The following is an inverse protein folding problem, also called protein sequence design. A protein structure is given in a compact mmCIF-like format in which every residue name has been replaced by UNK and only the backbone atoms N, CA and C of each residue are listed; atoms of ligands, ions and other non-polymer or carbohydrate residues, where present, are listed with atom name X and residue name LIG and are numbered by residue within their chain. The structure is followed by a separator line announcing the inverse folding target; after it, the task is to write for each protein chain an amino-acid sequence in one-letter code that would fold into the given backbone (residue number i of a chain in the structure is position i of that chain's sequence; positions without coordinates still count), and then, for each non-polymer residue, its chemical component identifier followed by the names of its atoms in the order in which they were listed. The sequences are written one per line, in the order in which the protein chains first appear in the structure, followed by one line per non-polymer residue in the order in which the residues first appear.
data_IF_709814175033
#
_entry.id   IF_709814175033
#
_cell.length_a   1.000
_cell.length_b   1.000
_cell.length_c   1.000
_cell.angle_alpha   90.00
_cell.angle_beta   90.00
_cell.angle_gamma   90.00
#
_symmetry.space_group_name_H-M   'P 1'
#
loop_
_entity.id
_entity.type
_entity.pdbx_description
1 polymer ?
#
# COMPACT_ATOMS: atom_id res chain seq x y z
N UNK A 1 5.07 -56.85 -32.26
CA UNK A 1 4.93 -56.04 -31.15
C UNK A 1 4.76 -54.59 -31.27
N UNK A 2 3.64 -53.61 -31.31
CA UNK A 2 4.24 -52.25 -31.26
C UNK A 2 3.88 -51.65 -29.98
N UNK A 3 4.72 -50.86 -29.22
CA UNK A 3 5.01 -50.27 -28.45
C UNK A 3 4.02 -49.02 -28.32
N UNK A 4 2.99 -48.87 -27.55
CA UNK A 4 2.35 -47.27 -27.64
C UNK A 4 3.04 -46.80 -26.31
N UNK A 5 3.21 -45.97 -26.71
CA UNK A 5 4.06 -44.49 -25.70
C UNK A 5 2.90 -43.66 -25.57
N UNK A 6 2.48 -44.22 -24.18
CA UNK A 6 1.20 -42.78 -23.58
C UNK A 6 1.99 -41.46 -22.73
N UNK A 7 2.03 -40.84 -23.89
CA UNK A 7 2.29 -39.20 -23.50
C UNK A 7 1.39 -39.14 -22.17
N UNK A 8 1.50 -39.14 -20.71
CA UNK A 8 0.93 -38.41 -19.49
C UNK A 8 1.20 -36.71 -19.96
N UNK A 9 0.12 -35.98 -20.43
CA UNK A 9 0.39 -34.47 -19.96
C UNK A 9 0.22 -34.55 -18.33
N UNK A 10 1.32 -33.96 -17.74
CA UNK A 10 1.20 -33.56 -16.61
C UNK A 10 0.73 -32.09 -16.44
N UNK A 11 -0.58 -31.99 -16.43
CA UNK A 11 -1.38 -30.84 -16.31
C UNK A 11 -0.70 -29.92 -14.84
N UNK A 12 0.00 -29.56 -14.74
CA UNK A 12 0.06 -28.58 -14.02
C UNK A 12 -0.79 -27.87 -13.43
N UNK A 13 -2.08 -28.31 -12.33
CA UNK A 13 -2.78 -27.33 -11.65
C UNK A 13 -1.84 -26.21 -10.90
N UNK A 14 -2.02 -25.04 -11.41
CA UNK A 14 -1.37 -24.01 -10.89
C UNK A 14 -2.60 -23.88 -9.63
N UNK A 15 -1.77 -24.28 -8.25
CA UNK A 15 -2.49 -23.80 -7.12
C UNK A 15 -3.49 -22.38 -7.80
N UNK A 16 -4.42 -22.33 -7.70
CA UNK A 16 -5.19 -21.33 -7.76
C UNK A 16 -5.38 -20.71 -6.19
N UNK A 17 -4.67 -19.71 -6.09
CA UNK A 17 -5.16 -18.74 -4.75
C UNK A 17 -6.16 -18.49 -4.23
N UNK A 18 -7.65 -19.43 -3.32
CA UNK A 18 -8.54 -19.11 -3.57
C UNK A 18 -8.88 -17.69 -2.78
N UNK A 19 -10.47 -17.38 -2.75
CA UNK A 19 -10.47 -16.44 -2.48
C UNK A 19 -10.38 -16.00 -0.56
N UNK A 20 -10.63 -14.99 -0.61
CA UNK A 20 -10.51 -14.76 1.15
C UNK A 20 -11.34 -15.67 1.93
N UNK A 21 -11.16 -15.85 3.26
CA UNK A 21 -12.31 -16.29 4.17
C UNK A 21 -13.42 -14.76 4.28
N UNK A 22 -14.31 -14.77 3.38
CA UNK A 22 -15.26 -13.77 3.71
C UNK A 22 -16.34 -14.06 4.08
N UNK A 23 -16.84 -13.72 5.02
CA UNK A 23 -18.30 -13.42 5.73
C UNK A 23 -19.30 -13.00 5.79
N UNK A 24 -20.67 -13.36 5.88
CA UNK A 24 -22.07 -11.96 5.27
C UNK A 24 -21.57 -11.62 4.27
N UNK A 25 -21.74 -12.14 2.86
CA UNK A 25 -21.43 -11.58 1.43
C UNK A 25 -22.50 -12.21 1.04
N UNK A 26 -22.75 -11.83 -0.56
CA UNK A 26 -23.45 -12.53 -1.33
C UNK A 26 -22.53 -13.19 -2.25
N UNK A 27 -21.19 -13.97 -2.42
CA UNK A 27 -19.95 -13.87 -2.77
C UNK A 27 -20.27 -14.81 -4.24
N UNK A 28 -19.62 -14.07 -5.34
CA UNK A 28 -19.64 -14.88 -6.94
C UNK A 28 -18.19 -14.76 -7.21
N UNK A 29 -17.24 -15.85 -8.21
CA UNK A 29 -15.81 -15.44 -8.56
C UNK A 29 -16.24 -15.18 -9.86
N UNK A 30 -15.32 -14.44 -10.74
CA UNK A 30 -15.35 -14.31 -11.72
C UNK A 30 -13.51 -14.17 -12.53
N UNK A 31 -13.60 -15.09 -13.52
CA UNK A 31 -11.85 -14.55 -14.18
C UNK A 31 -11.79 -13.33 -14.72
N UNK A 32 -10.44 -12.84 -14.48
CA UNK A 32 -10.30 -11.46 -14.93
C UNK A 32 -10.24 -11.34 -16.58
N UNK A 33 -10.56 -10.81 -17.32
CA UNK A 33 -11.38 -10.64 -18.81
C UNK A 33 -10.54 -9.34 -19.60
N UNK A 34 -8.70 -9.24 -18.96
CA UNK A 34 -8.28 -8.39 -19.52
C UNK A 34 -8.37 -6.80 -19.40
N UNK A 35 -9.59 -6.48 -18.67
CA UNK A 35 -9.27 -5.14 -18.62
C UNK A 35 -9.82 -5.02 -17.02
N UNK A 36 -9.87 -4.44 -15.92
CA UNK A 36 -10.20 -4.17 -14.45
C UNK A 36 -11.36 -2.80 -14.82
N UNK A 37 -10.93 -2.13 -15.51
CA UNK A 37 -12.25 -1.09 -15.14
C UNK A 37 -13.14 -1.33 -16.11
N UNK A 38 -13.26 -1.85 -17.02
CA UNK A 38 -14.96 -3.02 -17.14
C UNK A 38 -15.10 -4.11 -16.40
N UNK A 39 -14.17 -4.20 -15.50
CA UNK A 39 -15.15 -5.70 -14.64
C UNK A 39 -15.27 -5.12 -13.29
N UNK A 40 -14.85 -4.32 -12.77
CA UNK A 40 -15.01 -3.43 -11.09
C UNK A 40 -15.50 -1.93 -11.73
N UNK A 41 -16.97 -3.02 -11.95
CA UNK A 41 -18.42 -1.78 -11.90
C UNK A 41 -19.34 -2.20 -11.37
N UNK A 42 -20.63 -1.56 -10.74
CA UNK A 42 -21.61 -1.65 -10.23
C UNK A 42 -22.72 -0.54 -9.90
N UNK A 43 -23.67 -0.96 -10.41
CA UNK A 43 -24.66 0.66 -10.36
C UNK A 43 -24.90 0.40 -8.34
N UNK A 44 -25.14 -0.75 -8.28
CA UNK A 44 -25.14 -1.46 -6.57
C UNK A 44 -24.06 -1.03 -6.00
N UNK A 45 -24.28 -1.07 -4.53
CA UNK A 45 -23.07 -1.47 -3.49
C UNK A 45 -22.67 -2.58 -3.48
N UNK A 46 -21.21 -2.86 -3.66
CA UNK A 46 -20.79 -4.16 -4.21
C UNK A 46 -19.17 -3.87 -3.62
N UNK A 47 -18.82 -5.13 -3.05
CA UNK A 47 -16.86 -5.08 -2.93
C UNK A 47 -16.64 -6.04 -4.30
N UNK A 48 -15.57 -5.40 -4.46
CA UNK A 48 -14.72 -6.46 -5.61
C UNK A 48 -13.53 -6.70 -5.01
N UNK A 49 -12.79 -7.75 -5.66
CA UNK A 49 -11.89 -8.17 -5.08
C UNK A 49 -10.92 -9.10 -5.49
N UNK A 50 -9.23 -9.07 -5.58
CA UNK A 50 -8.32 -9.90 -6.38
C UNK A 50 -7.09 -10.25 -5.59
N UNK A 51 -6.68 -10.90 -5.39
CA UNK A 51 -5.24 -11.37 -4.97
C UNK A 51 -4.34 -11.01 -5.53
N UNK A 52 -3.01 -10.31 -4.87
CA UNK A 52 -1.98 -9.93 -5.57
C UNK A 52 -0.86 -10.26 -4.48
N UNK A 53 0.56 -10.80 -4.82
CA UNK A 53 1.43 -11.48 -4.43
C UNK A 53 2.37 -9.95 -3.95
N UNK A 54 2.61 -9.83 -2.33
CA UNK A 54 3.07 -9.50 -1.67
C UNK A 54 4.54 -9.14 -1.41
N UNK A 55 5.18 -7.98 -0.94
CA UNK A 55 6.32 -7.98 -0.33
C UNK A 55 6.66 -8.18 0.99
N UNK A 56 5.53 -8.34 1.81
CA UNK A 56 5.36 -8.37 3.18
C UNK A 56 4.43 -9.75 3.63
N UNK A 57 5.35 -11.07 4.32
CA UNK A 57 5.71 -11.68 4.86
C UNK A 57 4.43 -11.67 6.03
N UNK A 58 3.36 -10.89 6.04
CA UNK A 58 2.82 -10.60 7.43
C UNK A 58 0.90 -10.90 7.52
N UNK A 59 1.14 -11.05 8.95
CA UNK A 59 0.04 -11.13 9.96
C UNK A 59 -0.55 -9.90 10.55
N UNK A 60 0.39 -9.14 10.21
CA UNK A 60 0.33 -7.53 10.53
C UNK A 60 -1.02 -6.97 9.84
N UNK A 61 -1.12 -7.59 8.67
CA UNK A 61 -2.04 -6.58 7.41
C UNK A 61 -3.85 -6.78 7.55
N UNK A 62 -3.94 -7.20 9.27
CA UNK A 62 -5.25 -7.55 9.76
C UNK A 62 -5.91 -6.58 10.59
N UNK A 63 -7.04 -6.30 10.51
CA UNK A 63 -7.84 -5.59 11.34
C UNK A 63 -7.56 -5.61 13.00
N UNK A 64 -7.10 -4.60 13.26
CA UNK A 64 -6.53 -4.48 14.93
C UNK A 64 -7.84 -4.07 15.84
N UNK A 65 -8.77 -5.17 16.38
CA UNK A 65 -9.40 -4.52 17.71
C UNK A 65 -8.93 -5.04 18.71
N UNK A 66 -9.29 -4.05 19.91
CA UNK A 66 -8.76 -4.03 21.33
C UNK A 66 -7.51 -4.93 21.21
N UNK A 67 -6.24 -4.45 20.30
CA UNK A 67 -4.81 -5.71 20.59
C UNK A 67 -5.14 -7.13 19.82
N UNK A 68 -6.42 -7.44 19.88
CA UNK A 68 -6.00 -8.19 19.22
C UNK A 68 -6.54 -8.42 17.52
N UNK A 69 -6.20 -9.48 16.38
CA UNK A 69 -6.57 -9.85 15.02
C UNK A 69 -7.80 -9.78 15.35
N UNK A 70 -8.81 -9.01 14.84
CA UNK A 70 -10.15 -9.10 14.88
C UNK A 70 -10.74 -9.16 13.26
N UNK A 71 -12.07 -9.66 13.29
CA UNK A 71 -12.89 -9.33 11.71
C UNK A 71 -12.87 -8.33 11.01
N UNK A 72 -12.31 -8.24 9.93
CA UNK A 72 -12.05 -6.81 8.53
C UNK A 72 -13.43 -6.67 8.35
N UNK A 73 -14.42 -5.65 9.16
CA UNK A 73 -15.81 -5.23 8.88
C UNK A 73 -15.48 -4.04 7.43
N UNK A 74 -15.73 -4.54 6.21
CA UNK A 74 -15.47 -3.88 4.75
C UNK A 74 -16.39 -2.63 4.89
N UNK A 75 -17.56 -2.59 5.45
CA UNK A 75 -18.75 -1.36 5.35
C UNK A 75 -18.40 -0.58 6.74
N UNK A 76 -17.68 -1.02 7.56
CA UNK A 76 -17.73 0.14 8.99
C UNK A 76 -19.29 -0.33 10.10
N UNK A 77 -19.23 -0.96 10.72
CA UNK A 77 -19.80 -0.83 12.09
C UNK A 77 -18.82 0.05 12.85
N UNK A 78 -19.73 1.07 13.79
CA UNK A 78 -19.61 1.78 14.64
C UNK A 78 -18.58 0.76 15.98
N UNK A 79 -17.74 1.46 16.37
CA UNK A 79 -17.25 0.63 17.28
C UNK A 79 -17.89 0.22 18.91
N UNK A 80 -18.98 0.65 18.55
CA UNK A 80 -19.92 0.76 20.02
C UNK A 80 -21.42 -0.42 19.46
N UNK A 81 -21.48 -1.42 18.78
CA UNK A 81 -22.53 -2.05 18.82
C UNK A 81 -22.27 -3.28 19.72
N UNK A 82 -22.62 -3.55 20.96
CA UNK A 82 -23.02 -4.43 21.60
C UNK A 82 -23.39 -5.61 20.49
N UNK A 83 -21.80 -6.88 20.79
CA UNK A 83 -22.22 -8.05 19.91
C UNK A 83 -21.23 -8.30 18.72
N UNK A 84 -20.34 -7.35 19.02
CA UNK A 84 -19.33 -7.64 17.46
C UNK A 84 -17.95 -8.18 17.99
N UNK A 85 -17.94 -9.02 18.63
CA UNK A 85 -17.47 -10.11 19.42
C UNK A 85 -17.12 -11.26 19.07
N UNK A 86 -17.16 -11.66 17.71
CA UNK A 86 -16.82 -12.93 17.18
C UNK A 86 -15.53 -13.03 17.38
N UNK A 87 -15.56 -13.83 18.13
CA UNK A 87 -13.90 -14.88 18.99
C UNK A 87 -13.39 -15.08 17.21
N UNK A 88 -12.32 -15.24 16.85
CA UNK A 88 -11.65 -15.65 15.97
C UNK A 88 -11.46 -17.03 16.19
N UNK A 89 -12.79 -17.75 15.62
CA UNK A 89 -12.62 -19.48 15.87
C UNK A 89 -11.82 -19.94 14.95
N UNK A 90 -10.39 -20.44 15.18
CA UNK A 90 -10.03 -20.62 13.84
C UNK A 90 -8.49 -21.01 14.33
N UNK A 91 -7.78 -21.80 14.09
CA UNK A 91 -6.31 -22.00 14.43
C UNK A 91 -5.69 -20.76 14.26
N UNK A 92 -4.90 -20.57 14.99
CA UNK A 92 -3.87 -19.44 14.82
C UNK A 92 -2.78 -19.58 13.98
N UNK A 93 -2.90 -19.20 12.81
CA UNK A 93 -2.20 -19.16 12.03
C UNK A 93 -0.54 -18.20 12.25
N UNK A 94 0.26 -19.70 12.41
CA UNK A 94 1.40 -19.12 12.92
C UNK A 94 2.16 -18.85 10.81
N UNK A 95 1.63 -18.97 10.44
CA UNK A 95 2.49 -18.12 8.80
C UNK A 95 1.79 -17.16 8.53
N UNK A 96 2.31 -15.47 8.02
CA UNK A 96 1.40 -14.97 7.31
C UNK A 96 1.06 -15.17 6.24
N UNK A 97 -0.05 -14.73 5.13
CA UNK A 97 0.44 -15.14 3.78
C UNK A 97 0.90 -13.85 2.62
N UNK A 98 1.61 -14.92 2.03
CA UNK A 98 2.49 -13.96 0.96
C UNK A 98 1.63 -13.29 -0.15
N UNK A 99 0.49 -13.24 -0.01
CA UNK A 99 -0.87 -12.57 -0.85
C UNK A 99 -1.64 -11.66 -0.47
N UNK A 100 -1.89 -10.62 -0.84
CA UNK A 100 -2.90 -9.85 -0.02
C UNK A 100 -4.19 -9.48 -1.29
N UNK A 101 -5.13 -9.22 -0.51
CA UNK A 101 -6.50 -8.88 -0.89
C UNK A 101 -6.66 -7.78 -1.22
N UNK A 102 -6.51 -7.30 -2.55
CA UNK A 102 -6.84 -5.46 -2.78
C UNK A 102 -8.69 -5.39 -3.20
N UNK A 103 -9.02 -4.79 -2.39
CA UNK A 103 -10.41 -4.87 -2.42
C UNK A 103 -11.61 -3.23 -2.69
N UNK A 104 -12.49 -2.75 -3.66
CA UNK A 104 -12.81 -2.07 -4.02
C UNK A 104 -14.53 -1.71 -3.31
N UNK A 105 -14.82 -1.00 -3.04
CA UNK A 105 -16.25 -1.04 -2.81
C UNK A 105 -16.99 -0.07 -4.00
N UNK A 106 -17.82 -0.09 -4.72
CA UNK A 106 -18.14 0.56 -6.00
C UNK A 106 -19.26 0.41 -6.08
N UNK A 107 -20.18 1.22 -6.01
CA UNK A 107 -20.96 2.16 -6.15
C UNK A 107 -21.21 2.81 -7.35
N UNK A 108 -22.41 3.46 -8.04
CA UNK A 108 -23.27 3.99 -8.77
C UNK A 108 -21.87 4.20 -10.21
N UNK A 109 -21.03 3.49 -10.27
CA UNK A 109 -20.29 2.64 -10.99
C UNK A 109 -18.94 3.89 -10.77
N UNK A 110 -18.46 4.18 -9.63
CA UNK A 110 -17.52 4.59 -8.86
C UNK A 110 -17.10 4.04 -7.60
N UNK A 111 -15.73 3.99 -7.87
CA UNK A 111 -14.69 3.71 -6.98
C UNK A 111 -14.99 4.54 -5.49
N UNK A 112 -15.68 3.88 -4.42
CA UNK A 112 -15.98 4.84 -3.09
C UNK A 112 -14.75 4.79 -1.88
N UNK A 113 -14.14 3.46 -1.90
CA UNK A 113 -13.28 2.48 -1.03
C UNK A 113 -12.32 1.85 -2.02
N UNK A 114 -11.18 1.87 -1.03
CA UNK A 114 -10.13 0.86 -1.56
C UNK A 114 -9.18 0.55 -0.33
N UNK A 115 -9.41 -1.05 0.01
CA UNK A 115 -8.44 -1.17 1.01
C UNK A 115 -7.78 -2.61 0.60
N UNK A 116 -6.97 -2.82 1.31
CA UNK A 116 -5.83 -4.12 1.34
C UNK A 116 -5.42 -4.57 2.74
N UNK A 117 -5.82 -6.28 2.77
CA UNK A 117 -5.77 -7.01 3.71
C UNK A 117 -5.05 -8.20 3.50
N UNK A 118 -4.38 -8.86 4.38
CA UNK A 118 -3.58 -10.09 3.93
C UNK A 118 -4.76 -11.52 3.75
N UNK A 119 -4.29 -12.26 2.73
CA UNK A 119 -5.56 -13.07 2.64
C UNK A 119 -5.78 -13.77 3.38
N UNK A 120 -5.26 -13.94 4.13
CA UNK A 120 -5.44 -15.02 5.42
C UNK A 120 -6.98 -14.31 6.62
N UNK A 121 -6.83 -12.60 6.47
CA UNK A 121 -7.68 -12.00 7.12
C UNK A 121 -8.99 -12.78 7.09
N UNK A 122 -9.81 -13.05 7.72
CA UNK A 122 -11.75 -12.80 8.09
C UNK A 122 -11.90 -11.78 7.55
N UNK A 123 -12.82 -11.72 7.08
CA UNK A 123 -13.27 -10.13 6.34
C UNK A 123 -14.78 -10.11 6.52
N UNK A 124 -15.74 -9.59 6.84
CA UNK A 124 -16.76 -9.20 6.75
C UNK A 124 -17.47 -8.41 5.49
N UNK A 125 -18.15 -8.90 5.00
CA UNK A 125 -19.08 -8.19 3.77
C UNK A 125 -19.74 -6.68 4.03
N UNK A 126 -20.62 -7.37 5.23
CA UNK A 126 -21.27 -6.12 5.63
C UNK A 126 -23.05 -6.88 5.27
N UNK A 127 -22.82 -7.66 4.22
CA UNK A 127 -24.08 -8.32 3.93
C UNK A 127 -24.31 -8.02 2.00
N UNK A 128 -23.18 -7.58 1.59
CA UNK A 128 -23.22 -6.41 0.03
C UNK A 128 -22.88 -8.18 -0.63
N UNK A 129 -23.20 -7.97 -1.73
CA UNK A 129 -22.71 -8.98 -3.19
C UNK A 129 -20.89 -8.30 -3.10
N UNK A 130 -20.29 -10.08 -3.02
CA UNK A 130 -18.67 -9.69 -3.08
C UNK A 130 -18.21 -10.53 -4.14
N UNK A 131 -17.92 -9.40 -5.45
CA UNK A 131 -17.25 -10.15 -6.41
C UNK A 131 -15.53 -10.29 -6.67
N UNK A 132 -15.32 -11.75 -6.47
CA UNK A 132 -13.74 -12.19 -6.04
C UNK A 132 -13.44 -12.31 -8.09
N UNK A 133 -12.05 -11.49 -8.59
CA UNK A 133 -11.18 -11.78 -9.83
C UNK A 133 -10.39 -12.57 -9.72
N UNK A 134 -10.37 -13.70 -10.50
CA UNK A 134 -9.72 -14.59 -10.31
C UNK A 134 -8.42 -14.21 -11.83
N UNK A 135 -7.03 -15.02 -11.14
CA UNK A 135 -5.98 -14.81 -12.08
C UNK A 135 -5.66 -12.80 -13.22
N UNK A 136 -5.80 -11.82 -11.99
CA UNK A 136 -5.30 -10.71 -12.42
C UNK A 136 -4.09 -10.35 -12.21
N UNK A 137 -3.23 -10.06 -13.69
CA UNK A 137 -1.85 -9.68 -13.27
C UNK A 137 -1.44 -8.97 -12.68
N UNK A 138 -0.22 -8.25 -12.01
CA UNK A 138 0.52 -7.60 -11.08
C UNK A 138 0.54 -6.07 -12.33
N UNK A 139 0.71 -6.54 -13.49
CA UNK A 139 0.60 -5.16 -14.26
C UNK A 139 -0.66 -4.79 -14.53
N UNK A 140 -2.05 -5.21 -14.40
CA UNK A 140 -2.83 -5.21 -14.93
C UNK A 140 -3.74 -4.00 -13.22
N UNK A 141 -3.58 -4.81 -12.38
CA UNK A 141 -3.40 -4.27 -11.12
C UNK A 141 -3.09 -2.27 -10.57
N UNK A 142 -1.54 -2.93 -10.96
CA UNK A 142 -0.85 -1.72 -10.89
C UNK A 142 -0.98 -0.76 -12.24
N UNK A 143 -1.94 -0.71 -12.97
CA UNK A 143 -2.11 0.22 -13.91
C UNK A 143 -3.90 0.48 -13.35
N UNK A 144 -4.64 -0.16 -13.37
CA UNK A 144 -5.85 0.37 -12.40
C UNK A 144 -5.73 0.81 -11.53
N UNK A 145 -5.17 0.71 -10.10
CA UNK A 145 -4.37 1.69 -9.17
C UNK A 145 -3.78 2.67 -9.75
N UNK A 146 -2.86 2.79 -10.34
CA UNK A 146 -2.38 4.38 -10.61
C UNK A 146 -3.81 5.03 -11.43
N UNK A 147 -4.40 4.38 -12.61
CA UNK A 147 -5.82 5.24 -12.59
C UNK A 147 -6.72 5.90 -11.71
N UNK A 148 -6.77 4.96 -10.68
CA UNK A 148 -7.65 5.75 -9.59
C UNK A 148 -7.02 6.43 -8.93
N UNK A 149 -5.80 6.61 -8.80
CA UNK A 149 -5.17 7.80 -8.12
C UNK A 149 -4.73 9.26 -9.20
N UNK A 150 -4.76 8.76 -10.53
CA UNK A 150 -4.43 9.84 -10.92
C UNK A 150 -6.12 10.74 -11.45
N UNK A 151 -7.21 9.88 -11.25
CA UNK A 151 -8.43 10.54 -11.60
C UNK A 151 -9.36 10.91 -10.38
N UNK A 152 -7.86 10.77 -9.19
CA UNK A 152 -8.37 11.31 -7.63
C UNK A 152 -9.96 11.69 -7.22
N UNK A 153 -10.93 10.53 -7.43
CA UNK A 153 -12.20 10.39 -7.07
C UNK A 153 -12.60 10.86 -5.46
N UNK A 154 -11.38 10.34 -4.62
CA UNK A 154 -11.09 10.99 -3.10
C UNK A 154 -9.98 10.68 -2.63
N UNK A 155 -8.93 11.56 -1.74
CA UNK A 155 -7.97 11.36 -0.78
C UNK A 155 -8.01 9.61 -0.26
N UNK A 156 -9.41 9.45 -0.02
CA UNK A 156 -9.42 7.87 0.87
C UNK A 156 -9.22 6.91 -0.48
N UNK A 157 -9.27 6.98 -1.80
CA UNK A 157 -9.33 6.08 -2.27
C UNK A 157 -7.82 6.43 -3.41
N UNK A 158 -7.28 7.28 -3.48
CA UNK A 158 -6.07 7.73 -3.44
C UNK A 158 -5.12 6.50 -2.50
N UNK A 159 -5.38 6.96 -1.44
CA UNK A 159 -4.15 6.80 -0.17
C UNK A 159 -4.59 5.26 -0.09
N UNK A 160 -5.47 4.48 -0.35
CA UNK A 160 -5.71 2.94 -0.63
C UNK A 160 -5.21 2.43 -2.02
N UNK A 161 -5.23 2.91 -3.02
CA UNK A 161 -4.15 2.82 -4.07
C UNK A 161 -2.82 2.86 -4.05
N UNK A 162 -2.45 3.70 -3.55
CA UNK A 162 -1.69 4.19 -3.12
C UNK A 162 -0.51 2.91 -2.31
N UNK A 163 -1.30 2.80 -1.22
CA UNK A 163 -1.05 1.86 -0.49
C UNK A 163 -0.98 0.41 -0.99
N UNK A 164 -2.14 0.12 -1.98
CA UNK A 164 -1.85 -1.38 -2.84
C UNK A 164 -0.85 -1.49 -3.75
N UNK A 165 -0.41 -0.33 -4.05
CA UNK A 165 0.57 -0.19 -4.88
C UNK A 165 1.90 -0.78 -4.36
N UNK A 166 2.28 0.06 -2.83
CA UNK A 166 3.38 -0.29 -2.42
C UNK A 166 3.62 -1.61 -1.50
N UNK A 167 2.10 -2.43 -1.64
CA UNK A 167 2.33 -3.68 -1.30
C UNK A 167 2.61 -4.81 -2.17
N UNK A 168 2.72 -4.56 -3.62
CA UNK A 168 2.82 -5.16 -4.47
C UNK A 168 4.55 -6.34 -4.67
N UNK A 169 4.94 -7.18 -4.40
CA UNK A 169 5.82 -7.98 -5.19
C UNK A 169 6.57 -7.50 -6.61
N UNK A 170 6.04 -7.10 -7.59
CA UNK A 170 6.10 -7.07 -8.70
C UNK A 170 7.46 -5.46 -8.68
N UNK A 171 7.97 -5.65 -9.47
CA UNK A 171 8.93 -4.74 -9.55
C UNK A 171 8.41 -3.01 -10.36
N UNK A 172 7.67 -3.34 -11.20
CA UNK A 172 6.78 -2.01 -11.48
C UNK A 172 6.11 -1.54 -10.67
N UNK A 173 5.61 -1.84 -9.30
CA UNK A 173 5.31 -1.42 -8.48
C UNK A 173 6.02 -0.13 -7.94
N UNK A 174 7.23 -0.02 -7.94
CA UNK A 174 8.54 0.91 -7.18
C UNK A 174 8.24 1.94 -8.45
N UNK A 175 8.47 1.48 -9.92
CA UNK A 175 8.25 2.62 -10.60
C UNK A 175 7.28 3.69 -10.67
N UNK A 176 5.63 3.11 -10.60
CA UNK A 176 4.26 3.72 -10.05
C UNK A 176 4.75 4.38 -8.73
N UNK A 177 4.95 4.03 -7.75
CA UNK A 177 5.22 5.24 -7.23
C UNK A 177 6.26 5.97 -7.19
N UNK A 178 7.35 5.66 -7.75
CA UNK A 178 8.48 6.85 -8.13
C UNK A 178 7.51 7.57 -9.20
N UNK A 179 6.94 6.84 -10.17
CA UNK A 179 5.98 8.47 -11.05
C UNK A 179 5.05 8.57 -10.60
N UNK A 180 4.50 8.79 -9.26
CA UNK A 180 3.41 9.17 -8.72
C UNK A 180 4.20 10.28 -7.45
N UNK A 181 5.40 10.34 -6.69
CA UNK A 181 6.36 10.81 -6.23
C UNK A 181 6.86 12.28 -6.89
N UNK A 182 7.45 11.77 -7.98
CA UNK A 182 7.24 13.20 -8.69
C UNK A 182 6.63 13.52 -9.87
N UNK A 183 5.57 13.10 -10.36
CA UNK A 183 4.44 13.46 -11.23
C UNK A 183 3.32 13.55 -10.91
N UNK A 184 2.91 13.33 -10.36
CA UNK A 184 1.17 13.39 -9.54
C UNK A 184 0.86 14.59 -9.62
N UNK A 185 0.18 15.15 -10.01
CA UNK A 185 -0.61 16.28 -9.94
C UNK A 185 -1.14 17.03 -8.36
N UNK A 186 -1.81 16.41 -7.53
CA UNK A 186 -1.88 16.16 -6.37
C UNK A 186 -0.92 16.00 -5.50
N UNK A 187 -0.56 17.26 -4.92
CA UNK A 187 0.74 17.33 -3.78
C UNK A 187 0.12 15.67 -2.75
N UNK A 188 -1.21 15.60 -1.97
CA UNK A 188 -0.97 14.64 -1.33
C UNK A 188 -1.12 13.46 -1.84
N UNK A 189 -1.01 12.72 -3.21
CA UNK A 189 -0.75 11.86 -3.45
C UNK A 189 0.87 11.58 -3.57
N UNK A 190 1.58 12.66 -4.06
CA UNK A 190 3.12 12.71 -3.79
C UNK A 190 3.69 12.91 -2.72
N UNK A 191 3.05 12.65 -1.67
CA UNK A 191 3.26 12.90 0.15
C UNK A 191 3.34 11.34 0.24
N UNK A 192 2.50 10.83 -0.21
CA UNK A 192 1.78 9.68 -0.04
C UNK A 192 2.91 8.54 -0.37
N UNK A 193 3.04 8.90 -1.81
CA UNK A 193 3.84 7.74 -2.59
C UNK A 193 5.37 8.15 -1.91
N UNK A 194 5.75 9.42 -1.19
CA UNK A 194 6.88 9.25 -0.83
C UNK A 194 7.13 8.86 0.62
N UNK A 195 5.69 8.71 1.19
CA UNK A 195 6.00 8.21 2.37
C UNK A 195 5.86 6.29 2.48
N UNK A 196 5.38 5.80 1.31
CA UNK A 196 5.49 4.28 1.05
C UNK A 196 7.01 3.85 0.26
N UNK A 197 7.41 4.93 0.07
CA UNK A 197 9.01 4.91 -0.45
C UNK A 197 9.98 4.75 0.28
N UNK A 198 9.55 5.28 1.43
CA UNK A 198 10.51 4.58 2.73
C UNK A 198 10.53 3.39 3.40
N UNK A 199 9.81 2.51 3.02
CA UNK A 199 9.38 1.23 2.98
C UNK A 199 9.87 0.49 2.07
N UNK A 200 10.30 0.88 0.98
CA UNK A 200 11.45 0.19 -0.34
C UNK A 200 12.83 0.57 -0.18
N UNK A 201 13.36 -0.50 0.03
CA UNK A 201 15.18 -0.58 -0.01
C UNK A 201 15.48 -0.10 -1.20
N UNK A 202 16.54 0.50 -1.58
CA UNK A 202 17.15 0.99 -2.43
C UNK A 202 17.63 2.21 -3.09
N UNK A 203 18.58 2.52 -3.50
CA UNK A 203 18.88 3.57 -3.87
C UNK A 203 18.08 4.69 -5.09
N UNK A 204 17.13 4.12 -5.57
CA UNK A 204 15.73 4.86 -6.52
C UNK A 204 15.06 5.40 -5.59
N UNK A 205 15.05 4.62 -4.57
CA UNK A 205 13.55 5.27 -3.48
C UNK A 205 14.60 6.28 -2.61
N UNK A 206 15.83 6.36 -2.58
CA UNK A 206 16.81 7.52 -1.25
C UNK A 206 16.53 8.53 -2.49
N UNK A 207 17.37 8.72 -3.51
CA UNK A 207 16.90 8.98 -4.94
C UNK A 207 16.13 10.12 -5.04
N UNK A 208 14.53 9.56 -4.99
CA UNK A 208 13.61 10.42 -5.03
C UNK A 208 13.11 11.01 -4.49
N UNK A 209 13.25 10.76 -2.62
CA UNK A 209 13.03 11.53 -1.60
C UNK A 209 14.19 12.70 -1.65
N UNK A 210 15.15 12.11 -1.65
CA UNK A 210 16.23 13.43 -1.75
C UNK A 210 15.70 14.43 -2.83
N UNK A 211 15.45 14.35 -4.11
CA UNK A 211 14.87 14.90 -5.17
C UNK A 211 13.82 16.07 -5.17
N UNK A 212 12.77 15.27 -4.26
CA UNK A 212 11.88 16.19 -3.90
C UNK A 212 11.44 16.96 -3.06
N UNK A 213 12.62 16.78 -2.13
CA UNK A 213 13.13 17.62 -0.80
C UNK A 213 13.79 19.45 -1.69
N UNK A 214 14.49 19.05 -3.11
CA UNK A 214 15.12 19.97 -3.74
C UNK A 214 14.51 20.79 -4.76
N UNK A 215 13.22 19.64 -5.39
CA UNK A 215 12.76 20.33 -6.47
C UNK A 215 10.71 20.11 -6.48
N UNK A 216 10.60 19.69 -5.47
CA UNK A 216 8.58 19.62 -5.28
C UNK A 216 8.33 21.05 -5.23
N UNK A 217 7.28 21.40 -6.05
CA UNK A 217 6.75 23.07 -6.44
C UNK A 217 6.35 23.44 -4.72
N UNK A 218 5.72 22.51 -4.32
CA UNK A 218 5.01 22.07 -2.55
C UNK A 218 5.75 22.00 -1.25
N UNK A 219 6.06 23.02 -0.62
CA UNK A 219 6.34 23.03 0.83
C UNK A 219 6.25 21.83 2.02
N UNK A 220 5.05 21.62 1.57
CA UNK A 220 4.57 20.56 2.35
C UNK A 220 4.80 18.74 1.84
N UNK A 221 5.08 18.87 0.81
CA UNK A 221 5.34 17.59 -0.16
C UNK A 221 6.69 17.77 0.36
N UNK A 222 7.87 18.74 -0.11
CA UNK A 222 8.83 18.99 0.84
C UNK A 222 9.09 18.63 2.04
N UNK A 223 8.37 18.92 3.04
CA UNK A 223 9.00 18.77 4.63
C UNK A 223 8.40 17.11 4.72
N UNK A 224 7.13 16.81 4.08
CA UNK A 224 6.68 15.15 3.88
C UNK A 224 8.27 14.19 3.45
N UNK A 225 8.76 14.82 2.54
CA UNK A 225 10.24 14.32 1.78
C UNK A 225 11.35 14.30 2.55
N UNK A 226 11.61 15.33 3.50
CA UNK A 226 12.76 15.77 4.83
C UNK A 226 12.34 14.25 6.01
N UNK A 227 10.78 14.07 6.21
CA UNK A 227 10.27 13.26 7.07
C UNK A 227 10.76 11.53 6.28
N UNK A 228 10.48 11.30 5.30
CA UNK A 228 11.04 10.61 4.65
C UNK A 228 12.31 10.07 4.38
N UNK A 229 13.02 11.50 4.18
CA UNK A 229 14.24 11.00 4.51
C UNK A 229 14.75 10.73 5.86
N UNK A 230 14.26 10.99 7.23
CA UNK A 230 14.73 10.71 8.41
C UNK A 230 14.53 9.40 8.48
N UNK A 231 13.14 8.53 7.68
CA UNK A 231 13.46 7.63 8.00
C UNK A 231 13.89 6.16 7.64
N UNK A 232 14.97 6.78 6.73
CA UNK A 232 15.67 5.86 6.03
C UNK A 232 17.51 5.30 7.23
N UNK A 233 18.08 4.40 7.11
CA UNK A 233 19.03 3.80 8.33
C UNK A 233 20.34 5.08 8.58
N UNK A 234 20.25 5.37 9.42
CA UNK A 234 21.03 6.70 9.93
C UNK A 234 22.42 6.94 9.06
N UNK A 235 23.30 5.84 8.77
CA UNK A 235 23.88 6.23 7.69
C UNK A 235 23.79 6.96 6.72
N UNK A 236 22.83 6.92 6.67
CA UNK A 236 22.15 7.47 5.08
C UNK A 236 21.81 8.85 5.33
N UNK A 237 20.53 9.15 6.01
CA UNK A 237 19.71 9.81 6.84
C UNK A 237 20.36 10.64 6.90
N UNK A 238 21.07 10.90 7.37
CA UNK A 238 22.05 11.95 8.83
C UNK A 238 23.16 12.95 8.00
N UNK A 239 23.76 12.73 7.26
CA UNK A 239 24.54 13.21 6.31
C UNK A 239 23.44 14.00 5.33
N UNK A 240 22.70 13.43 5.03
CA UNK A 240 21.95 14.54 3.95
C UNK A 240 20.63 15.40 4.71
N UNK A 241 20.34 15.06 5.59
CA UNK A 241 19.45 15.93 6.70
C UNK A 241 20.17 16.91 7.21
N UNK A 242 21.77 16.51 7.14
CA UNK A 242 22.67 18.31 7.71
C UNK A 242 22.45 18.91 6.57
N UNK A 243 22.83 18.29 5.30
CA UNK A 243 22.72 18.81 3.99
C UNK A 243 21.66 20.07 3.82
N UNK A 244 20.18 18.97 3.78
CA UNK A 244 19.22 20.00 3.79
C UNK A 244 19.28 20.92 4.84
N UNK A 245 19.81 20.79 6.15
CA UNK A 245 19.63 21.97 6.97
C UNK A 245 20.83 23.15 6.85
N UNK A 246 21.65 22.86 6.29
CA UNK A 246 22.76 23.73 5.61
C UNK A 246 22.36 24.53 4.28
N UNK A 247 21.72 23.66 3.17
CA UNK A 247 21.51 24.60 2.14
C UNK A 247 20.49 24.37 1.41
N UNK A 248 18.91 24.29 2.41
CA UNK A 248 18.00 24.30 1.74
C UNK A 248 17.02 25.77 1.59
N UNK A 249 16.77 26.30 0.26
CA UNK A 249 16.12 27.72 0.57
C UNK A 249 15.54 28.11 1.23
N UNK A 250 14.14 27.36 1.36
CA UNK A 250 13.17 27.20 2.15
C UNK A 250 13.26 26.38 3.74
N UNK A 251 13.25 27.99 4.38
CA UNK A 251 13.64 27.74 5.83
C UNK A 251 12.46 26.99 6.61
N UNK A 252 11.50 26.55 6.83
CA UNK A 252 10.26 25.50 6.68
C UNK A 252 11.39 24.47 6.33
N UNK A 253 11.88 24.03 5.51
CA UNK A 253 12.13 23.04 5.46
C UNK A 253 13.20 22.51 6.36
N UNK A 254 14.16 23.73 5.94
CA UNK A 254 15.27 24.12 6.63
C UNK A 254 15.15 23.33 8.54
N UNK A 255 14.12 23.59 9.03
CA UNK A 255 13.46 23.63 10.12
C UNK A 255 13.29 22.33 10.63
N UNK A 256 12.38 21.80 8.95
CA UNK A 256 11.80 20.40 9.77
C UNK A 256 13.37 19.30 9.47
N UNK A 257 14.46 19.88 8.63
CA UNK A 257 15.74 18.90 8.88
C UNK A 257 16.02 19.45 10.01
N UNK A 258 16.21 19.91 10.79
CA UNK A 258 16.96 20.49 12.25
C UNK A 258 16.00 19.71 13.39
N UNK A 259 14.55 19.33 13.35
CA UNK A 259 13.60 18.80 13.63
C UNK A 259 14.21 17.13 13.92
N UNK A 260 14.46 16.92 12.74
CA UNK A 260 14.36 15.12 12.21
C UNK A 260 15.99 15.51 13.02
N UNK A 261 17.05 16.05 12.77
CA UNK A 261 18.15 15.65 13.32
C UNK A 261 18.70 15.74 15.02
N UNK A 262 17.64 16.53 15.16
CA UNK A 262 17.07 16.52 17.38
C UNK A 262 16.63 14.94 17.46
N UNK A 263 16.15 14.59 17.07
CA UNK A 263 15.36 13.21 16.79
C UNK A 263 16.53 11.77 16.60
N UNK A 264 17.30 12.15 15.93
CA UNK A 264 18.34 11.00 15.44
C UNK A 264 19.13 9.91 16.52
N UNK A 265 19.05 11.09 17.31
CA UNK A 265 20.48 10.83 18.64
C UNK A 265 21.93 10.55 18.09
N UNK A 266 22.23 11.11 16.75
CA UNK A 266 23.41 10.22 16.09
C UNK A 266 24.49 11.63 16.32
N UNK A 267 25.59 11.47 16.80
CA UNK A 267 26.77 12.32 17.03
C UNK A 267 26.81 13.95 16.67
N UNK A 268 27.09 12.82 14.89
CA UNK A 268 26.57 13.95 13.85
C UNK A 268 26.21 14.95 13.61
N UNK A 269 24.73 14.55 13.65
CA UNK A 269 23.77 15.84 13.87
C UNK A 269 23.65 16.73 15.02
N UNK A 270 24.20 16.09 16.19
CA UNK A 270 24.77 17.04 17.64
C UNK A 270 25.91 17.67 17.49
N UNK A 271 26.95 17.33 16.68
CA UNK A 271 28.17 18.28 16.62
C UNK A 271 27.80 19.36 15.46
N UNK A 272 27.24 19.04 14.46
CA UNK A 272 26.37 19.78 13.48
C UNK A 272 25.21 21.02 14.28
N UNK A 273 24.40 20.94 14.67
CA UNK A 273 24.07 21.45 15.84
C UNK A 273 24.21 22.42 16.98
N UNK A 274 24.89 21.96 17.53
CA UNK A 274 26.64 22.67 18.21
C UNK A 274 27.59 23.99 17.24
N UNK A 275 27.86 23.36 16.17
CA UNK A 275 28.30 24.28 15.11
C UNK A 275 27.70 25.42 14.89
N UNK A 276 26.03 25.39 14.36
CA UNK A 276 25.46 26.02 13.82
C UNK A 276 24.78 27.27 15.13
N UNK A 277 24.34 27.11 16.44
CA UNK A 277 24.11 27.48 17.48
C UNK A 277 25.58 28.55 18.39
N UNK A 278 26.79 28.13 17.70
CA UNK A 278 27.94 29.04 18.11
C UNK A 278 28.43 29.65 17.18
N UNK A 279 28.18 29.94 16.08
CA UNK A 279 28.27 31.03 15.22
C UNK A 279 27.14 32.09 15.52
#
# INVERSE_FOLDING_TARGET
MKAVVVLLAASAVLAQTGPPSVSNARFETRAYSGNLDSQIRSTAPTWFGYAIKSTVHDNQNCCWNNGMPGNCSLENRPFSAPGAVSAVSGPIQLEGSDMLAVLFRVENNAVGKVRAYSLSCPLDAGGLPFVWLTGVPAAASISYLRGLITAAPSQRVADGAIFAISEHADPSALDALIATAKTDPAPHAREQALFWLTHKAGQRAASTITGAIENDPNTEVKKRAVFALSQLPSGEAVPKLIEVARSQRNPEVRKQAFFWLGQSKDPRALAFIEEVLTK
#
